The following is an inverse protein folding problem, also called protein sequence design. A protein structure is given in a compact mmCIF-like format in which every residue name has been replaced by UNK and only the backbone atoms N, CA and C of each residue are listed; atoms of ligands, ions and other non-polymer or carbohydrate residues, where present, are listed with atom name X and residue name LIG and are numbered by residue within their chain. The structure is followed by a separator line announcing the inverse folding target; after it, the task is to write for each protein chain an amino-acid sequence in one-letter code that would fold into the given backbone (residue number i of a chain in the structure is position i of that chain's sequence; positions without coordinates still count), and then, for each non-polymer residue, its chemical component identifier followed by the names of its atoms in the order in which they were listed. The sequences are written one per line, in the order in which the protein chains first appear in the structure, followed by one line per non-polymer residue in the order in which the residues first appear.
data_IF_074495969531
#
_entry.id   IF_074495969531
#
_cell.length_a   1.000
_cell.length_b   1.000
_cell.length_c   1.000
_cell.angle_alpha   90.00
_cell.angle_beta   90.00
_cell.angle_gamma   90.00
#
_symmetry.space_group_name_H-M   'P 1'
#
loop_
_entity.id
_entity.type
_entity.pdbx_description
1 polymer ?
#
# COMPACT_ATOMS: atom_id res chain seq x y z
N UNK A 1 4.58 -50.73 24.92
CA UNK A 1 3.85 -49.48 24.01
C UNK A 1 4.03 -48.03 24.65
N UNK A 2 4.06 -47.38 23.20
CA UNK A 2 4.93 -46.53 23.09
C UNK A 2 4.12 -45.09 22.97
N UNK A 3 4.10 -44.42 24.39
CA UNK A 3 3.10 -43.05 23.71
C UNK A 3 3.94 -41.77 23.87
N UNK A 4 4.13 -41.54 22.43
CA UNK A 4 4.17 -40.29 21.67
C UNK A 4 4.41 -39.14 21.98
N UNK A 5 6.23 -39.13 21.81
CA UNK A 5 7.22 -38.02 22.31
C UNK A 5 7.19 -36.85 21.20
N UNK A 6 5.43 -36.17 21.68
CA UNK A 6 5.20 -35.29 20.30
C UNK A 6 5.41 -33.88 21.21
N UNK A 7 5.84 -33.53 22.61
CA UNK A 7 6.30 -32.22 23.05
C UNK A 7 7.33 -31.39 23.74
N UNK A 8 8.27 -32.17 22.75
CA UNK A 8 9.63 -31.85 22.55
C UNK A 8 9.88 -30.58 22.14
N UNK A 9 10.01 -29.74 22.89
CA UNK A 9 11.15 -28.62 23.03
C UNK A 9 10.84 -27.24 21.78
N UNK A 10 9.48 -26.60 21.93
CA UNK A 10 9.53 -25.23 20.96
C UNK A 10 10.14 -24.68 22.29
N UNK A 11 11.92 -24.28 22.18
CA UNK A 11 12.24 -23.26 22.46
C UNK A 11 11.92 -21.79 22.45
N UNK A 12 11.80 -20.75 22.85
CA UNK A 12 11.66 -19.25 22.63
C UNK A 12 13.35 -19.07 21.92
N UNK A 13 12.89 -18.25 21.12
CA UNK A 13 14.48 -17.47 20.50
C UNK A 13 15.27 -16.86 21.63
N UNK A 14 14.49 -16.24 22.75
CA UNK A 14 14.91 -15.56 23.56
C UNK A 14 15.85 -16.38 24.75
N UNK A 15 15.65 -17.39 24.66
CA UNK A 15 16.14 -18.71 25.48
C UNK A 15 17.29 -19.21 24.67
N UNK A 16 17.24 -18.59 23.86
CA UNK A 16 18.31 -19.52 23.05
C UNK A 16 19.83 -18.77 23.56
N UNK A 17 20.91 -19.06 23.13
CA UNK A 17 22.49 -18.57 23.54
C UNK A 17 22.52 -17.22 22.68
N UNK A 18 23.10 -16.18 23.12
CA UNK A 18 23.44 -14.97 22.16
C UNK A 18 23.98 -15.34 20.99
N UNK A 19 24.95 -16.10 20.75
CA UNK A 19 25.75 -16.49 19.68
C UNK A 19 24.90 -17.25 18.42
N UNK A 20 23.87 -17.97 19.26
CA UNK A 20 22.92 -18.90 18.63
C UNK A 20 21.95 -18.00 17.53
N UNK A 21 21.12 -17.23 18.59
CA UNK A 21 20.18 -16.15 18.44
C UNK A 21 20.79 -15.12 16.88
N UNK A 22 22.34 -14.85 17.21
CA UNK A 22 22.84 -13.91 16.30
C UNK A 22 22.96 -14.97 14.94
N UNK A 23 23.17 -15.91 14.91
CA UNK A 23 23.21 -17.00 13.74
C UNK A 23 21.71 -17.32 13.49
N UNK A 24 21.09 -17.98 14.07
CA UNK A 24 19.29 -17.39 13.68
C UNK A 24 18.95 -16.28 12.91
N UNK A 25 18.95 -15.32 13.44
CA UNK A 25 18.86 -13.92 13.21
C UNK A 25 19.45 -13.84 11.73
N UNK A 26 20.92 -14.00 11.42
CA UNK A 26 21.64 -13.71 10.11
C UNK A 26 20.66 -15.12 8.94
N UNK A 27 19.98 -15.96 9.26
CA UNK A 27 19.14 -17.10 8.70
C UNK A 27 17.45 -16.77 8.39
N UNK A 28 17.50 -15.85 8.87
CA UNK A 28 15.89 -15.34 9.02
C UNK A 28 15.46 -14.68 7.65
N UNK A 29 16.44 -13.65 7.06
CA UNK A 29 16.62 -13.30 5.74
C UNK A 29 16.78 -13.87 4.83
N UNK A 30 17.87 -14.85 4.52
CA UNK A 30 17.80 -16.27 3.19
C UNK A 30 16.19 -16.93 3.35
N UNK A 31 15.84 -17.32 4.46
CA UNK A 31 14.61 -18.32 5.32
C UNK A 31 13.59 -17.33 4.46
N UNK A 32 13.27 -15.98 4.67
CA UNK A 32 12.04 -15.04 4.02
C UNK A 32 12.17 -15.25 2.86
N UNK A 33 13.13 -14.71 2.01
CA UNK A 33 13.39 -14.82 0.84
C UNK A 33 12.89 -16.27 0.05
N UNK A 34 13.32 -17.41 0.89
CA UNK A 34 12.68 -18.37 -0.03
C UNK A 34 10.98 -18.95 -0.13
N UNK A 35 10.33 -18.18 1.91
CA UNK A 35 9.43 -18.13 1.63
C UNK A 35 8.37 -17.31 0.89
N UNK A 36 9.15 -16.09 0.43
CA UNK A 36 8.23 -15.41 -0.44
C UNK A 36 7.96 -15.86 -1.89
N UNK A 37 9.22 -16.77 -2.38
CA UNK A 37 9.37 -16.80 -3.43
C UNK A 37 8.45 -18.50 -3.49
N UNK A 38 7.99 -19.22 -2.51
CA UNK A 38 7.00 -20.30 -2.43
C UNK A 38 5.88 -19.78 -2.60
N UNK A 39 5.30 -18.66 -1.54
CA UNK A 39 4.13 -18.38 -1.86
C UNK A 39 3.67 -17.05 -2.81
N UNK A 40 4.97 -16.85 -3.78
CA UNK A 40 4.72 -16.00 -5.01
C UNK A 40 4.43 -17.44 -6.44
N UNK A 41 4.80 -18.48 -6.20
CA UNK A 41 3.89 -19.35 -6.84
C UNK A 41 2.65 -19.98 -6.59
N UNK A 42 2.33 -19.98 -5.73
CA UNK A 42 1.03 -20.25 -5.00
C UNK A 42 -0.45 -19.38 -5.47
N UNK A 43 -1.22 -19.14 -6.61
CA UNK A 43 -2.65 -19.07 -6.50
C UNK A 43 -3.33 -18.35 -5.69
N UNK A 44 -3.21 -19.23 -4.05
CA UNK A 44 -3.80 -18.53 -3.38
C UNK A 44 -3.24 -18.60 -1.94
N UNK A 45 -2.48 -17.93 -1.36
CA UNK A 45 -2.08 -17.74 0.20
C UNK A 45 -3.39 -17.99 1.71
N UNK A 46 -2.73 -19.12 2.22
CA UNK A 46 -3.48 -18.80 3.41
C UNK A 46 -3.51 -18.32 4.49
N UNK A 47 -4.95 -17.51 5.00
CA UNK A 47 -4.50 -16.75 6.14
C UNK A 47 -3.45 -16.78 6.63
N UNK A 48 -3.05 -18.09 6.96
CA UNK A 48 -2.22 -18.50 8.53
C UNK A 48 -0.91 -18.34 7.88
N UNK A 49 -0.65 -18.74 7.03
CA UNK A 49 0.60 -18.65 5.55
C UNK A 49 1.37 -17.01 5.50
N UNK A 50 -0.12 -16.47 5.21
CA UNK A 50 0.55 -14.91 5.39
C UNK A 50 0.62 -14.22 6.49
N UNK A 51 0.06 -14.82 7.71
CA UNK A 51 0.18 -14.20 8.97
C UNK A 51 1.74 -14.65 9.96
N UNK A 52 1.94 -15.86 9.46
CA UNK A 52 3.39 -16.48 9.80
C UNK A 52 4.47 -15.56 9.47
N UNK A 53 4.39 -15.09 7.74
CA UNK A 53 5.27 -14.82 6.98
C UNK A 53 5.74 -13.61 7.23
N UNK A 54 4.33 -12.53 8.09
CA UNK A 54 3.99 -11.06 8.53
C UNK A 54 4.85 -11.52 9.89
N UNK A 55 4.57 -12.18 10.60
CA UNK A 55 5.75 -12.05 11.82
C UNK A 55 6.74 -12.38 11.63
N UNK A 56 7.51 -13.16 10.92
CA UNK A 56 8.66 -13.72 10.48
C UNK A 56 9.33 -12.22 9.83
N UNK A 57 8.88 -10.97 9.13
CA UNK A 57 9.29 -10.08 8.74
C UNK A 57 9.81 -9.73 9.54
N UNK A 58 9.00 -8.88 10.66
CA UNK A 58 9.55 -8.21 11.97
C UNK A 58 11.14 -8.38 12.32
N UNK A 59 11.71 -9.86 12.08
CA UNK A 59 13.04 -10.11 12.16
C UNK A 59 13.77 -10.40 11.66
N UNK A 60 13.66 -9.96 10.40
CA UNK A 60 14.78 -9.91 8.93
C UNK A 60 15.45 -8.45 9.32
N UNK A 61 16.48 -8.74 9.10
CA UNK A 61 17.82 -8.00 8.95
C UNK A 61 18.68 -8.22 7.68
N UNK A 62 19.40 -7.27 7.33
CA UNK A 62 19.24 -5.76 7.64
C UNK A 62 17.81 -5.02 7.59
N UNK A 63 17.53 -4.02 8.05
CA UNK A 63 16.42 -2.94 7.73
C UNK A 63 15.89 -3.29 6.62
N UNK A 64 16.77 -2.59 5.28
CA UNK A 64 16.85 -2.61 4.10
C UNK A 64 16.06 -4.04 3.53
N UNK A 65 16.41 -4.90 3.72
CA UNK A 65 15.73 -6.40 3.43
C UNK A 65 14.66 -6.58 4.37
N UNK A 66 14.31 -5.97 5.36
CA UNK A 66 12.97 -6.03 6.11
C UNK A 66 12.24 -5.41 5.33
N UNK A 67 12.39 -4.17 4.76
CA UNK A 67 11.62 -3.25 4.39
C UNK A 67 11.03 -3.84 3.00
N UNK A 68 11.81 -4.57 1.79
CA UNK A 68 11.74 -5.16 0.78
C UNK A 68 10.82 -6.50 1.01
N UNK A 69 11.33 -7.50 2.45
CA UNK A 69 10.25 -8.50 2.40
C UNK A 69 8.96 -7.56 2.88
N UNK A 70 8.85 -6.53 3.93
CA UNK A 70 7.55 -5.98 3.75
C UNK A 70 6.90 -5.89 2.79
N UNK A 71 7.62 -4.74 2.02
CA UNK A 71 6.84 -4.54 0.27
C UNK A 71 6.17 -5.73 -0.27
N UNK A 72 6.96 -6.74 -0.44
CA UNK A 72 6.52 -7.97 -1.05
C UNK A 72 5.30 -8.91 -0.49
N UNK A 73 5.40 -8.87 0.51
CA UNK A 73 4.39 -9.29 1.24
C UNK A 73 2.44 -8.61 1.25
N UNK A 74 3.37 -7.33 1.06
CA UNK A 74 1.90 -6.33 0.78
C UNK A 74 1.57 -6.86 -0.89
N UNK A 75 2.52 -6.56 -1.44
CA UNK A 75 2.23 -7.03 -3.38
C UNK A 75 1.27 -8.85 -3.35
N UNK A 76 1.71 -9.40 -2.44
CA UNK A 76 1.21 -10.93 -2.13
C UNK A 76 -0.71 -10.87 -1.56
N UNK A 77 -0.74 -9.85 -0.92
CA UNK A 77 -2.12 -9.41 -0.06
C UNK A 77 -3.40 -9.81 -0.80
N UNK A 78 -3.75 -9.68 -2.30
CA UNK A 78 -4.44 -9.97 -3.28
C UNK A 78 -4.85 -11.44 -3.28
N UNK A 79 -3.40 -12.49 -3.33
CA UNK A 79 -4.14 -13.71 -2.89
C UNK A 79 -4.19 -14.12 -1.51
N UNK A 80 -4.57 -13.09 -0.91
CA UNK A 80 -4.69 -14.12 0.60
C UNK A 80 -6.23 -14.14 0.62
N UNK A 81 -6.78 -15.19 1.16
CA UNK A 81 -8.21 -15.42 1.44
C UNK A 81 -8.46 -15.95 3.09
N UNK A 82 -9.16 -15.49 3.38
CA UNK A 82 -10.69 -14.58 3.06
C UNK A 82 -9.75 -13.31 3.43
N UNK A 83 -11.10 -12.36 2.48
CA UNK A 83 -10.64 -10.64 2.42
C UNK A 83 -10.50 -10.66 4.07
N UNK A 84 -11.22 -10.79 5.22
CA UNK A 84 -10.98 -10.87 6.38
C UNK A 84 -9.36 -10.42 6.59
N UNK A 85 -8.92 -11.92 6.24
CA UNK A 85 -7.90 -12.21 6.87
C UNK A 85 -6.90 -11.54 6.01
N UNK A 86 -7.08 -10.73 4.82
CA UNK A 86 -6.05 -9.73 4.24
C UNK A 86 -6.23 -8.87 4.54
N UNK A 87 -7.57 -8.05 5.04
CA UNK A 87 -7.54 -7.18 5.73
C UNK A 87 -6.37 -6.96 7.08
N UNK A 88 -6.48 -8.40 8.05
CA UNK A 88 -5.88 -8.30 8.77
C UNK A 88 -4.31 -8.07 8.52
N UNK A 89 -3.87 -9.16 7.75
CA UNK A 89 -2.99 -9.04 7.26
C UNK A 89 -1.93 -7.31 7.05
N UNK A 90 -3.02 -6.77 6.02
CA UNK A 90 -2.68 -5.15 5.41
C UNK A 90 -2.33 -4.49 7.11
N UNK A 91 -3.27 -4.81 8.07
CA UNK A 91 -3.24 -3.96 9.15
C UNK A 91 -2.12 -4.29 10.39
N UNK A 92 -1.68 -5.47 10.26
CA UNK A 92 -0.15 -5.55 10.52
C UNK A 92 1.12 -5.23 9.93
N UNK A 93 0.78 -5.26 8.68
CA UNK A 93 2.33 -4.97 7.66
C UNK A 93 2.15 -3.18 8.05
N UNK A 94 0.84 -2.52 7.93
CA UNK A 94 0.71 -0.99 8.21
C UNK A 94 1.35 -0.76 9.49
N UNK A 95 1.30 -1.49 10.30
CA UNK A 95 1.74 -1.43 12.05
C UNK A 95 3.10 -1.12 11.69
N UNK A 96 4.08 -2.52 11.30
CA UNK A 96 5.32 -2.37 10.92
C UNK A 96 6.15 -1.93 10.27
N UNK A 97 5.63 -0.77 10.07
CA UNK A 97 6.30 0.15 8.77
C UNK A 97 6.22 1.46 9.83
N UNK A 98 5.53 1.95 10.58
CA UNK A 98 5.88 2.79 11.39
C UNK A 98 6.96 2.41 12.36
N UNK A 99 7.39 1.00 12.29
CA UNK A 99 8.53 0.98 13.15
C UNK A 99 10.16 0.93 12.84
N UNK A 100 9.97 1.20 11.08
CA UNK A 100 11.08 1.26 10.39
C UNK A 100 11.91 2.65 10.56
N UNK A 101 12.99 2.76 10.24
CA UNK A 101 14.02 3.77 9.95
C UNK A 101 12.96 4.63 9.01
N UNK A 102 13.07 5.86 8.85
CA UNK A 102 12.02 6.38 8.31
C UNK A 102 12.34 6.15 6.47
N UNK A 103 13.98 6.22 5.97
CA UNK A 103 14.38 5.80 4.83
C UNK A 103 13.81 4.67 4.26
N UNK A 104 13.20 3.47 4.95
CA UNK A 104 12.85 2.18 4.69
C UNK A 104 11.39 2.27 4.65
N UNK A 105 11.08 3.24 4.64
CA UNK A 105 9.08 3.12 5.27
C UNK A 105 8.34 3.32 4.01
N UNK A 106 8.90 4.63 2.64
CA UNK A 106 8.22 4.69 1.66
C UNK A 106 8.76 3.48 0.55
N UNK A 107 10.14 2.80 0.57
CA UNK A 107 9.84 1.06 -0.08
C UNK A 107 8.80 0.26 0.36
N UNK A 108 8.83 -0.06 2.03
CA UNK A 108 7.94 -0.71 2.36
C UNK A 108 6.46 -0.45 2.26
N UNK A 109 5.82 0.55 1.62
CA UNK A 109 4.08 1.22 1.59
C UNK A 109 4.06 1.17 0.38
N UNK A 110 4.92 0.63 -0.62
CA UNK A 110 4.62 0.46 -2.23
C UNK A 110 3.62 -0.78 -2.38
N UNK A 111 4.67 -1.89 -1.23
CA UNK A 111 3.75 -3.30 -1.51
C UNK A 111 1.71 -3.01 -1.40
N UNK A 112 1.81 -2.10 0.31
CA UNK A 112 0.23 -1.82 0.91
C UNK A 112 -0.26 -0.84 -0.62
N UNK A 113 0.04 -0.22 -1.13
CA UNK A 113 0.00 0.85 -2.14
C UNK A 113 -0.85 -0.01 -3.23
N UNK A 114 -0.10 -1.09 -3.71
CA UNK A 114 -0.83 -1.74 -4.59
C UNK A 114 -2.12 -2.75 -4.45
N UNK A 115 -2.04 -2.79 -3.37
CA UNK A 115 -2.92 -3.98 -2.78
C UNK A 115 -3.82 -3.08 -1.59
N UNK A 116 -4.31 -1.62 -1.83
CA UNK A 116 -5.14 -1.17 -0.84
C UNK A 116 -6.32 -1.39 -1.07
N UNK A 117 -6.95 -1.44 -2.35
CA UNK A 117 -8.34 -1.50 -2.34
C UNK A 117 -8.63 -3.44 -3.30
N UNK A 118 -7.83 -4.26 -2.56
CA UNK A 118 -7.89 -5.98 -2.65
C UNK A 118 -8.44 -6.21 -3.96
N UNK A 119 -7.40 -5.97 -4.77
CA UNK A 119 -7.34 -6.19 -6.08
C UNK A 119 -8.67 -7.58 -6.59
N UNK A 120 -8.84 -8.77 -6.01
CA UNK A 120 -9.70 -9.47 -7.09
C UNK A 120 -11.22 -9.38 -5.93
N UNK A 121 -11.34 -8.37 -5.21
CA UNK A 121 -12.48 -8.44 -4.68
C UNK A 121 -13.71 -7.00 -4.83
N UNK A 122 -12.80 -6.23 -5.46
CA UNK A 122 -13.24 -4.66 -5.86
C UNK A 122 -14.83 -4.53 -6.41
N UNK A 123 -15.47 -5.48 -6.60
CA UNK A 123 -16.73 -5.50 -6.59
C UNK A 123 -17.64 -6.06 -5.25
N UNK A 124 -17.00 -6.35 -4.17
CA UNK A 124 -17.12 -6.75 -2.67
C UNK A 124 -17.52 -5.02 -2.10
N UNK A 125 -18.85 -4.99 -1.34
CA UNK A 125 -19.05 -3.73 -0.34
C UNK A 125 -18.15 -3.73 0.65
N UNK A 126 -17.37 -4.54 1.60
CA UNK A 126 -16.17 -4.48 2.35
C UNK A 126 -14.96 -4.02 1.30
N UNK A 127 -14.87 -4.74 0.48
CA UNK A 127 -13.80 -4.40 -0.35
C UNK A 127 -13.60 -2.98 -0.30
N UNK A 128 -14.73 -1.93 -0.50
CA UNK A 128 -14.60 -0.65 -0.87
C UNK A 128 -14.16 0.03 0.25
N UNK A 129 -15.33 0.09 1.41
CA UNK A 129 -14.74 0.52 2.76
C UNK A 129 -13.55 -0.07 3.49
N UNK A 130 -13.32 -1.20 3.13
CA UNK A 130 -11.50 -1.29 3.51
C UNK A 130 -10.71 -0.92 3.20
N UNK A 131 -10.83 -0.95 1.39
CA UNK A 131 -9.90 0.21 0.75
C UNK A 131 -9.88 1.83 0.91
N UNK A 132 -11.00 2.21 0.94
CA UNK A 132 -11.30 3.65 1.59
C UNK A 132 -10.09 4.18 2.73
N UNK A 133 -10.47 2.98 3.79
CA UNK A 133 -9.70 2.88 4.95
C UNK A 133 -8.37 2.78 4.76
N UNK A 134 -8.11 2.40 3.90
CA UNK A 134 -6.17 1.59 3.79
C UNK A 134 -5.64 2.66 2.93
N UNK A 135 -6.06 3.90 1.71
CA UNK A 135 -5.47 4.50 1.56
C UNK A 135 -5.81 5.66 2.59
N UNK A 136 -6.47 6.03 3.56
CA UNK A 136 -6.18 6.73 4.54
C UNK A 136 -4.86 6.35 5.28
N UNK A 137 -5.09 5.17 5.76
CA UNK A 137 -4.17 4.51 6.71
C UNK A 137 -2.18 5.10 6.02
N UNK A 138 -2.67 4.73 4.60
CA UNK A 138 -1.70 4.77 3.67
C UNK A 138 -0.75 6.41 3.67
N UNK A 139 -1.82 7.17 3.88
CA UNK A 139 -1.51 8.31 4.14
C UNK A 139 -1.26 9.23 5.04
N UNK A 140 -1.20 8.28 6.61
CA UNK A 140 -1.26 8.79 7.50
C UNK A 140 0.44 8.31 7.44
N UNK A 141 0.74 7.06 6.98
CA UNK A 141 2.32 6.46 7.02
C UNK A 141 3.02 7.59 6.24
N UNK A 142 2.79 8.15 4.89
CA UNK A 142 3.45 9.50 4.19
C UNK A 142 3.74 10.50 5.19
N UNK A 143 2.64 11.14 5.50
CA UNK A 143 2.61 12.00 5.99
C UNK A 143 3.66 11.96 7.80
N UNK A 144 3.38 10.84 8.73
CA UNK A 144 4.25 10.45 9.48
C UNK A 144 5.83 10.58 9.19
N UNK A 145 6.52 10.63 7.56
CA UNK A 145 7.51 11.09 7.52
C UNK A 145 8.17 12.22 7.27
N UNK A 146 8.89 12.61 7.67
CA UNK A 146 9.89 14.11 7.43
C UNK A 146 9.82 14.19 5.74
N UNK A 147 9.04 15.47 5.65
CA UNK A 147 9.42 15.78 3.98
C UNK A 147 10.78 15.17 2.97
N UNK A 148 11.76 15.91 4.16
CA UNK A 148 13.06 15.69 3.73
C UNK A 148 13.94 14.61 3.51
N UNK A 149 13.23 13.19 4.00
CA UNK A 149 13.64 12.11 4.62
C UNK A 149 13.06 11.28 3.06
N UNK A 150 11.72 11.98 2.75
CA UNK A 150 10.94 11.09 1.59
C UNK A 150 11.67 10.69 0.52
N UNK A 151 12.22 9.38 0.02
CA UNK A 151 13.07 9.20 -1.50
C UNK A 151 11.94 10.00 -2.22
N UNK A 152 11.98 10.50 -3.08
CA UNK A 152 11.21 10.89 -5.06
C UNK A 152 10.78 10.16 -5.05
N UNK A 153 11.39 9.61 -5.58
CA UNK A 153 11.12 8.00 -6.97
C UNK A 153 10.10 7.07 -5.83
N UNK A 154 10.58 6.45 -4.85
CA UNK A 154 9.25 5.79 -4.19
C UNK A 154 8.30 6.59 -3.50
N UNK A 155 8.24 8.08 -3.55
CA UNK A 155 6.83 9.10 -3.08
C UNK A 155 6.58 9.39 -4.21
N UNK A 156 6.92 9.01 -5.44
CA UNK A 156 6.22 9.48 -7.29
C UNK A 156 5.49 7.84 -6.87
N UNK A 157 6.09 6.74 -6.66
CA UNK A 157 5.55 5.45 -6.75
C UNK A 157 4.02 5.38 -6.04
N UNK A 158 4.92 5.60 -4.75
CA UNK A 158 3.22 5.41 -3.78
C UNK A 158 1.94 6.44 -4.03
N UNK A 159 1.91 7.42 -3.75
CA UNK A 159 1.19 8.24 -4.53
C UNK A 159 0.57 8.23 -5.92
N UNK A 160 1.33 8.11 -7.06
CA UNK A 160 1.26 7.25 -8.15
C UNK A 160 -0.31 6.60 -8.16
N UNK A 161 0.18 5.24 -7.36
CA UNK A 161 -0.44 4.50 -7.26
C UNK A 161 -1.88 4.51 -6.44
N UNK A 162 -1.74 5.20 -5.22
CA UNK A 162 -2.64 5.85 -4.69
C UNK A 162 -4.09 6.48 -4.89
N UNK A 163 -3.71 7.58 -5.95
CA UNK A 163 -4.16 8.39 -6.87
C UNK A 163 -4.75 7.31 -7.93
N UNK A 164 -3.63 6.80 -8.48
CA UNK A 164 -4.93 5.76 -9.60
C UNK A 164 -6.07 5.17 -9.21
N UNK A 165 -6.41 4.44 -8.03
CA UNK A 165 -6.75 4.10 -7.02
C UNK A 165 -8.64 4.99 -6.57
N UNK A 166 -8.14 6.19 -7.29
CA UNK A 166 -9.38 6.88 -6.70
C UNK A 166 -10.96 6.95 -7.82
N UNK A 167 -10.97 7.18 -8.81
CA UNK A 167 -11.87 6.71 -9.77
C UNK A 167 -12.78 5.00 -9.32
N UNK A 168 -11.91 4.22 -9.02
CA UNK A 168 -12.37 3.00 -8.12
C UNK A 168 -13.72 2.81 -7.34
N UNK A 169 -12.97 3.75 -6.44
CA UNK A 169 -13.55 4.14 -4.93
C UNK A 169 -14.77 5.31 -5.49
N UNK A 170 -14.79 6.67 -6.02
CA UNK A 170 -15.73 7.00 -6.86
C UNK A 170 -16.74 6.49 -7.17
N UNK A 171 -16.12 5.53 -8.12
CA UNK A 171 -17.06 4.59 -8.61
C UNK A 171 -18.27 3.79 -7.68
N UNK A 172 -18.35 3.55 -6.63
CA UNK A 172 -19.27 2.88 -5.73
C UNK A 172 -18.98 3.97 -4.95
N UNK A 173 -20.26 3.71 -4.03
CA UNK A 173 -21.11 4.67 -3.05
C UNK A 173 -20.89 4.01 -1.97
N UNK A 174 -20.33 2.53 -1.60
CA UNK A 174 -19.67 1.92 -0.51
C UNK A 174 -18.35 2.19 -0.38
N UNK A 175 -18.23 2.76 -0.73
CA UNK A 175 -16.45 3.61 -0.38
C UNK A 175 -16.80 4.77 0.73
N UNK A 176 -17.59 5.43 0.78
CA UNK A 176 -18.23 6.54 0.93
C UNK A 176 -17.95 7.96 0.60
N UNK A 177 -17.68 8.34 1.09
CA UNK A 177 -17.25 9.94 0.80
C UNK A 177 -15.61 10.42 0.36
N UNK A 178 -15.51 10.10 -1.24
CA UNK A 178 -14.66 10.10 -1.28
C UNK A 178 -13.71 11.47 -1.68
N UNK A 179 -14.19 12.48 -1.26
CA UNK A 179 -13.95 14.08 -1.45
C UNK A 179 -12.88 14.27 -0.10
N UNK A 180 -12.44 13.74 1.33
CA UNK A 180 -11.58 14.18 2.02
C UNK A 180 -10.54 13.53 1.93
N UNK A 181 -10.50 11.92 0.79
CA UNK A 181 -9.32 11.43 0.81
C UNK A 181 -8.59 12.11 -0.65
N UNK A 182 -9.65 12.77 -1.78
CA UNK A 182 -8.97 13.71 -2.93
C UNK A 182 -8.22 14.71 -2.32
N UNK A 183 -8.67 15.59 -1.25
CA UNK A 183 -8.35 16.70 -0.61
C UNK A 183 -6.54 16.66 -0.38
N UNK A 184 -7.07 15.48 0.69
CA UNK A 184 -5.59 14.67 1.43
C UNK A 184 -4.31 14.49 0.67
N UNK A 185 -5.03 13.84 -0.40
CA UNK A 185 -4.12 13.48 -1.62
C UNK A 185 -3.36 14.54 -2.46
N UNK A 186 -4.09 15.39 -2.46
CA UNK A 186 -3.41 16.24 -3.34
C UNK A 186 -2.66 17.33 -2.55
N UNK A 187 -2.77 17.03 -1.20
CA UNK A 187 -2.29 17.99 0.13
C UNK A 187 -0.96 17.23 0.50
N UNK A 188 -0.97 15.97 0.35
CA UNK A 188 0.31 14.97 -0.01
C UNK A 188 1.01 15.20 -0.86
N UNK A 189 0.39 15.64 -2.24
CA UNK A 189 1.56 15.64 -3.27
C UNK A 189 1.90 17.12 -3.62
N UNK A 190 0.90 17.87 -2.98
CA UNK A 190 1.66 19.16 -3.00
C UNK A 190 3.05 19.31 -2.21
N UNK A 191 3.31 18.63 -1.34
CA UNK A 191 4.54 18.42 0.19
C UNK A 191 5.40 17.86 -0.72
N UNK A 192 5.05 16.91 -2.11
CA UNK A 192 6.29 16.38 -2.82
C UNK A 192 7.18 17.24 -3.78
N UNK A 193 8.57 17.18 -4.22
CA UNK A 193 9.15 17.83 -4.82
C UNK A 193 8.37 17.96 -6.26
N UNK A 194 8.75 18.95 -7.17
CA UNK A 194 8.10 19.46 -8.37
C UNK A 194 7.84 18.75 -9.30
N UNK A 195 9.66 17.71 -9.40
CA UNK A 195 9.67 16.84 -10.26
C UNK A 195 8.77 15.70 -10.16
N UNK A 196 8.12 15.19 -9.02
CA UNK A 196 7.36 13.97 -8.43
C UNK A 196 6.02 14.61 -8.50
N UNK A 197 5.49 15.92 -8.49
CA UNK A 197 4.59 16.63 -8.49
C UNK A 197 4.39 16.49 -10.45
N UNK A 198 5.07 16.94 -11.14
CA UNK A 198 4.84 16.68 -12.97
C UNK A 198 4.44 15.09 -12.95
N UNK A 199 5.56 14.27 -12.59
CA UNK A 199 5.01 12.89 -12.76
C UNK A 199 4.19 12.39 -12.33
N UNK A 200 3.65 13.07 -11.88
CA UNK A 200 1.97 12.71 -11.81
C UNK A 200 0.73 13.17 -12.14
N UNK A 201 1.25 13.33 -13.39
CA UNK A 201 0.35 14.45 -13.91
C UNK A 201 -0.85 13.21 -14.92
N UNK A 202 -0.02 12.17 -15.25
CA UNK A 202 -0.39 11.32 -16.60
C UNK A 202 -1.64 10.56 -15.63
N UNK A 203 -1.37 10.43 -14.46
CA UNK A 203 -1.92 9.71 -13.67
C UNK A 203 -3.41 10.61 -13.11
N UNK A 204 -3.13 11.90 -12.88
CA UNK A 204 -3.89 12.51 -12.18
C UNK A 204 -5.04 13.12 -13.89
N UNK A 205 -4.55 13.54 -14.84
CA UNK A 205 -5.74 13.64 -16.27
C UNK A 205 -6.21 12.75 -16.30
N UNK A 206 -6.00 11.25 -16.22
CA UNK A 206 -6.85 9.75 -15.88
C UNK A 206 -7.54 10.11 -15.09
N UNK A 207 -7.79 10.91 -13.88
CA UNK A 207 -8.88 10.67 -13.07
C UNK A 207 -9.76 11.90 -13.29
N UNK A 208 -8.71 13.25 -13.87
CA UNK A 208 -9.98 13.78 -14.37
C UNK A 208 -10.67 13.60 -15.28
N UNK A 209 -9.98 12.45 -16.42
CA UNK A 209 -11.00 12.47 -17.51
C UNK A 209 -12.04 11.29 -17.19
N UNK A 210 -12.30 10.79 -16.06
CA UNK A 210 -13.17 10.23 -16.03
C UNK A 210 -14.14 10.79 -14.96
N UNK A 211 -13.82 12.23 -14.50
CA UNK A 211 -14.78 12.89 -14.02
C UNK A 211 -15.20 14.10 -14.69
N UNK A 212 -14.72 14.57 -16.00
CA UNK A 212 -15.21 15.48 -16.80
C UNK A 212 -16.25 15.07 -17.38
N UNK A 213 -17.24 16.88 -17.84
CA UNK A 213 -18.45 16.21 -18.96
C UNK A 213 -18.61 15.65 -19.90
N UNK A 214 -18.95 14.53 -20.46
CA UNK A 214 -18.66 13.16 -20.88
C UNK A 214 -18.01 12.10 -20.75
N UNK A 215 -17.31 11.99 -19.14
CA UNK A 215 -16.33 11.23 -18.30
C UNK A 215 -17.40 10.19 -17.56
N UNK A 216 -16.86 9.01 -17.46
CA UNK A 216 -17.58 7.61 -17.00
C UNK A 216 -18.37 8.34 -15.75
N UNK A 217 -17.39 8.90 -14.62
CA UNK A 217 -17.89 9.10 -13.22
C UNK A 217 -19.56 10.05 -13.64
N UNK A 218 -19.33 10.88 -14.32
CA UNK A 218 -20.18 12.27 -14.31
C UNK A 218 -21.39 11.34 -15.37
N UNK A 219 -21.43 11.29 -16.38
CA UNK A 219 -22.55 11.40 -17.42
C UNK A 219 -22.85 9.66 -17.52
N UNK A 220 -21.80 8.54 -17.17
CA UNK A 220 -22.43 7.10 -17.25
C UNK A 220 -23.13 6.66 -15.96
N UNK A 221 -22.00 6.75 -14.97
CA UNK A 221 -22.20 6.34 -13.39
C UNK A 221 -23.07 7.52 -12.08
N UNK A 222 -22.96 8.66 -12.55
CA UNK A 222 -24.14 9.83 -12.04
C UNK A 222 -23.13 10.04 -10.38
N UNK A 223 -21.67 9.56 -10.41
CA UNK A 223 -21.22 9.50 -9.39
C UNK A 223 -20.46 11.15 -8.58
N UNK A 224 -20.19 11.61 -9.69
CA UNK A 224 -19.57 13.23 -9.66
C UNK A 224 -20.28 13.89 -10.37
N UNK A 225 -19.75 15.11 -9.89
CA UNK A 225 -20.63 16.66 -10.43
C UNK A 225 -19.63 17.32 -11.33
N UNK A 226 -20.25 18.23 -11.87
CA UNK A 226 -19.58 19.89 -12.61
C UNK A 226 -18.51 20.36 -11.21
N UNK A 227 -19.19 20.37 -10.11
CA UNK A 227 -18.70 20.88 -9.33
C UNK A 227 -17.38 20.46 -8.82
N UNK A 228 -17.66 19.14 -8.53
CA UNK A 228 -16.54 18.13 -8.28
C UNK A 228 -15.42 18.28 -8.88
N UNK A 229 -15.67 18.49 -9.98
CA UNK A 229 -14.16 18.33 -11.44
C UNK A 229 -13.82 19.49 -11.39
N UNK A 230 -14.68 20.85 -10.99
CA UNK A 230 -14.13 21.85 -10.91
C UNK A 230 -12.96 22.25 -9.46
N UNK A 231 -14.04 21.21 -8.67
CA UNK A 231 -13.16 21.72 -6.82
C UNK A 231 -11.97 20.94 -7.15
N UNK A 232 -11.82 19.93 -7.81
CA UNK A 232 -10.35 19.10 -7.73
C UNK A 232 -9.55 19.70 -9.28
N UNK A 233 -9.92 20.42 -9.92
CA UNK A 233 -8.66 21.09 -11.09
C UNK A 233 -8.36 22.12 -10.12
N UNK A 234 -9.39 23.47 -9.16
CA UNK A 234 -8.80 24.20 -8.59
C UNK A 234 -7.72 24.16 -7.35
N UNK A 235 -7.74 22.87 -6.93
CA UNK A 235 -7.05 22.47 -5.94
C UNK A 235 -5.23 21.69 -6.47
N UNK A 236 -4.97 21.71 -7.53
CA UNK A 236 -4.26 20.98 -8.29
C UNK A 236 -2.89 22.10 -7.83
N UNK A 237 -1.67 21.31 -7.23
CA UNK A 237 -0.67 21.83 -6.90
C UNK A 237 0.07 22.73 -8.20
N UNK A 238 0.81 23.57 -8.26
CA UNK A 238 1.49 24.48 -9.35
C UNK A 238 1.87 23.24 -10.67
N UNK A 239 3.13 22.51 -10.01
CA UNK A 239 3.55 21.79 -11.02
C UNK A 239 2.92 20.47 -11.43
N UNK A 240 1.90 20.41 -10.35
CA UNK A 240 1.15 18.93 -11.49
C UNK A 240 0.06 19.99 -12.54
N UNK A 241 -0.27 20.99 -12.41
CA UNK A 241 -0.96 22.19 -13.39
C UNK A 241 -0.24 22.05 -14.08
N UNK A 242 0.78 22.27 -14.15
CA UNK A 242 1.87 23.04 -15.59
C UNK A 242 1.99 21.68 -16.09
N UNK A 243 2.24 20.69 -15.69
CA UNK A 243 2.73 19.83 -16.49
C UNK A 243 1.48 18.87 -17.16
N UNK A 244 0.26 19.05 -16.70
CA UNK A 244 -1.24 18.39 -17.23
C UNK A 244 -1.50 19.20 -18.28
N UNK A 245 -1.48 20.80 -17.57
CA UNK A 245 -1.85 21.82 -19.30
C UNK A 245 -0.59 21.68 -20.53
N UNK A 246 0.96 20.88 -20.14
CA UNK A 246 1.74 20.66 -21.04
C UNK A 246 1.44 19.37 -22.64
N UNK A 247 0.51 18.60 -21.68
CA UNK A 247 0.89 17.65 -22.17
C UNK A 247 -0.83 17.42 -23.17
N UNK A 248 -1.55 18.05 -23.02
CA UNK A 248 -2.80 18.72 -23.65
C UNK A 248 -1.97 19.12 -25.12
N UNK A 249 -1.03 19.83 -25.43
CA UNK A 249 -0.46 20.38 -26.50
C UNK A 249 0.38 19.51 -27.35
N UNK A 250 0.33 18.76 -27.07
CA UNK A 250 0.91 17.38 -27.89
C UNK A 250 -0.18 16.71 -28.62
#
# INVERSE_FOLDING_TARGET
MSVGNAARGRVAISQLPPEVRADLQKRVGPMMIATLEHLSNDSSISGRDMYDAVMAANHVQPDEMRAQVTADLGRLLHRVQPLNTQQAAFDHLNAQIASYPPEHRMPALIGLAVNALKGNAQDSPEAMRDGMGNLHKILDQIAAIPESQRDPADTHIVLNVTLGWTPVLMSRPESGNWRPLMDRLLAETAKAPPEVQAGLAPVYDKVLDYMKPGGTLMDELHVTTLADFQHLVARLPDALRRASEASDDE
#
